data_IF_924770192133
#
_entry.id   IF_924770192133
#
_cell.length_a   1.000
_cell.length_b   1.000
_cell.length_c   1.000
_cell.angle_alpha   90.00
_cell.angle_beta   90.00
_cell.angle_gamma   90.00
#
_symmetry.space_group_name_H-M   'P 1'
#
loop_
_entity.id
_entity.type
_entity.pdbx_description
1 polymer ?
#
# COMPACT_ATOMS: atom_id res chain seq x y z
N UNK A 1 20.91 5.37 6.39
CA UNK A 1 20.87 4.75 7.69
C UNK A 1 20.47 2.98 7.14
N UNK A 2 20.86 2.76 8.93
CA UNK A 2 21.19 0.81 8.85
C UNK A 2 20.04 0.66 9.85
N UNK A 3 19.63 -0.50 9.42
CA UNK A 3 18.36 -1.24 9.97
C UNK A 3 19.32 -2.78 10.68
N UNK A 4 19.16 -2.97 11.86
CA UNK A 4 19.02 -4.60 12.20
C UNK A 4 17.87 -5.07 12.03
N UNK A 5 17.48 -6.37 11.76
CA UNK A 5 16.47 -6.87 11.85
C UNK A 5 16.50 -8.44 10.87
N UNK A 6 15.43 -9.19 11.15
CA UNK A 6 15.47 -10.55 10.56
C UNK A 6 14.58 -10.10 8.93
N UNK A 7 14.83 -10.33 8.01
CA UNK A 7 14.50 -9.64 6.70
C UNK A 7 14.39 -11.04 5.59
N UNK A 8 12.99 -10.54 4.47
CA UNK A 8 12.99 -11.14 3.95
C UNK A 8 13.56 -10.61 2.18
N UNK A 9 14.21 -11.28 1.56
CA UNK A 9 15.33 -10.78 0.43
C UNK A 9 15.40 -11.83 -0.68
N UNK A 10 15.28 -10.95 -1.65
CA UNK A 10 15.64 -11.54 -3.21
C UNK A 10 13.89 -12.02 -3.87
N UNK A 11 13.63 -12.43 -4.67
CA UNK A 11 12.41 -12.49 -5.39
C UNK A 11 11.74 -13.89 -4.98
N UNK A 12 12.51 -14.41 -4.04
CA UNK A 12 12.04 -15.53 -3.37
C UNK A 12 11.30 -15.59 -1.93
N UNK A 13 11.86 -14.18 -1.20
CA UNK A 13 11.92 -13.85 -0.06
C UNK A 13 12.16 -14.48 0.86
N UNK A 14 13.24 -15.13 0.33
CA UNK A 14 14.46 -16.17 1.51
C UNK A 14 14.89 -15.30 2.73
N UNK A 15 14.65 -16.27 3.98
CA UNK A 15 14.75 -15.34 5.25
C UNK A 15 16.40 -15.40 6.13
N UNK A 16 16.61 -14.04 5.52
CA UNK A 16 17.79 -13.71 6.62
C UNK A 16 17.46 -13.27 8.29
N UNK A 17 17.80 -14.44 9.14
CA UNK A 17 17.22 -14.39 10.24
C UNK A 17 18.66 -12.56 10.74
N UNK A 18 19.46 -13.10 10.79
CA UNK A 18 20.43 -11.48 11.66
C UNK A 18 20.77 -11.52 10.82
N UNK A 19 20.54 -9.89 10.19
CA UNK A 19 21.24 -9.07 9.04
C UNK A 19 20.90 -7.69 9.12
N UNK A 20 21.83 -6.92 8.54
CA UNK A 20 21.84 -5.78 8.25
C UNK A 20 21.20 -5.14 6.60
N UNK A 21 20.36 -3.44 6.74
CA UNK A 21 20.34 -3.33 5.44
C UNK A 21 21.12 -1.93 5.44
N UNK A 22 21.76 -1.66 4.71
CA UNK A 22 21.82 -0.35 4.15
C UNK A 22 21.58 0.88 3.20
N UNK A 23 20.57 1.81 3.51
CA UNK A 23 19.79 2.72 2.86
C UNK A 23 20.46 4.11 2.65
N UNK A 24 20.84 4.75 1.51
CA UNK A 24 21.48 5.69 0.74
C UNK A 24 20.39 6.57 -0.31
N UNK A 25 19.70 7.46 -0.51
CA UNK A 25 19.01 8.28 -0.85
C UNK A 25 17.64 7.46 -1.36
N UNK A 26 17.29 7.24 -0.06
CA UNK A 26 16.26 6.43 -0.15
C UNK A 26 15.59 4.82 -1.33
N UNK A 27 17.24 4.66 -1.50
CA UNK A 27 17.22 3.29 -1.82
C UNK A 27 18.14 1.94 -1.15
N UNK A 28 18.03 1.23 -1.19
CA UNK A 28 18.47 -0.06 -0.25
C UNK A 28 20.18 -0.33 -1.21
N UNK A 29 21.32 -0.17 -0.58
CA UNK A 29 22.40 0.03 -1.34
C UNK A 29 23.24 -1.07 -1.05
N UNK A 30 23.14 -2.28 0.28
CA UNK A 30 23.28 -2.90 0.67
C UNK A 30 22.64 -4.08 1.64
N UNK A 31 22.54 -5.14 1.50
CA UNK A 31 21.88 -6.32 2.69
C UNK A 31 23.10 -7.21 2.98
N UNK A 32 23.46 -7.22 4.42
CA UNK A 32 24.27 -8.18 4.61
C UNK A 32 24.09 -9.20 5.76
N UNK A 33 24.89 -10.12 5.56
CA UNK A 33 24.68 -10.81 7.45
C UNK A 33 25.01 -10.08 8.98
N UNK A 34 24.51 -10.62 9.62
CA UNK A 34 25.40 -10.16 10.85
C UNK A 34 24.76 -8.43 11.19
N UNK A 35 24.87 -8.19 12.66
CA UNK A 35 23.78 -7.01 13.40
C UNK A 35 25.49 -5.63 12.88
N UNK A 36 25.10 -4.34 12.44
CA UNK A 36 26.09 -3.85 12.47
C UNK A 36 25.57 -2.79 13.53
N UNK A 37 26.79 -2.08 14.05
CA UNK A 37 26.95 -1.03 15.21
C UNK A 37 26.42 0.14 14.68
N UNK A 38 25.63 1.03 15.38
CA UNK A 38 24.58 2.53 14.89
C UNK A 38 23.41 1.97 14.12
N UNK A 39 23.44 0.97 13.64
CA UNK A 39 22.30 0.83 13.30
C UNK A 39 20.49 0.51 13.70
N UNK A 40 19.47 1.43 13.30
CA UNK A 40 17.99 1.12 14.19
C UNK A 40 18.24 -0.32 14.41
N UNK A 41 17.35 -0.76 15.26
CA UNK A 41 17.14 -1.80 16.22
C UNK A 41 16.00 -1.86 15.70
N UNK A 42 15.55 -3.14 15.03
CA UNK A 42 14.44 -3.73 14.94
C UNK A 42 14.65 -5.09 14.94
N UNK A 43 15.36 -5.80 15.51
CA UNK A 43 15.56 -7.27 15.83
C UNK A 43 14.97 -8.18 16.14
N UNK A 44 14.01 -7.55 16.77
CA UNK A 44 12.12 -8.40 17.16
C UNK A 44 11.02 -8.07 16.10
N UNK A 45 11.46 -7.74 14.83
CA UNK A 45 10.80 -8.02 14.09
C UNK A 45 11.53 -8.25 12.97
N UNK A 46 10.12 -9.01 11.77
CA UNK A 46 10.77 -9.24 10.40
C UNK A 46 10.60 -8.12 9.40
N UNK A 47 11.77 -7.41 8.69
CA UNK A 47 11.58 -6.23 7.59
C UNK A 47 10.91 -7.09 5.79
N UNK A 48 9.94 -6.75 5.85
CA UNK A 48 9.56 -7.45 4.66
C UNK A 48 9.64 -6.21 3.09
N UNK A 49 9.62 -6.35 2.00
CA UNK A 49 9.14 -5.63 0.90
C UNK A 49 8.28 -4.98 1.15
N UNK A 50 8.05 -3.58 0.52
CA UNK A 50 6.56 -2.73 0.81
C UNK A 50 5.37 -4.05 -0.05
N UNK A 51 4.34 -3.90 0.48
CA UNK A 51 2.80 -4.06 -0.77
C UNK A 51 3.12 -3.50 -1.85
N UNK A 52 2.32 -4.53 -2.93
CA UNK A 52 1.38 -3.57 -3.95
C UNK A 52 0.43 -3.99 -4.40
N UNK A 53 -0.50 -3.09 -4.39
CA UNK A 53 -1.56 -3.20 -4.73
C UNK A 53 -1.84 -2.81 -6.34
N UNK A 54 -1.91 -3.53 -7.48
CA UNK A 54 -1.50 -3.38 -8.49
C UNK A 54 -3.00 -3.24 -9.74
N UNK A 55 -3.91 -3.40 -8.78
CA UNK A 55 -5.01 -2.88 -9.09
C UNK A 55 -6.45 -2.27 -8.25
N UNK A 56 -6.37 -0.79 -8.25
CA UNK A 56 -7.77 -0.06 -7.53
C UNK A 56 -8.31 1.16 -8.41
N UNK A 57 -9.77 1.47 -7.94
CA UNK A 57 -10.40 2.32 -8.08
C UNK A 57 -10.51 3.34 -7.53
N UNK A 58 -9.25 4.14 -6.83
CA UNK A 58 -9.48 4.96 -5.79
C UNK A 58 -10.45 6.16 -5.67
N UNK A 59 -10.49 7.08 -6.99
CA UNK A 59 -11.54 7.74 -7.25
C UNK A 59 -13.07 7.13 -6.61
N UNK A 60 -12.92 6.07 -6.31
CA UNK A 60 -14.45 5.39 -5.78
C UNK A 60 -14.80 5.44 -4.39
N UNK A 61 -13.54 5.51 -3.74
CA UNK A 61 -13.43 5.20 -2.34
C UNK A 61 -14.54 5.95 -1.53
N UNK A 62 -14.96 7.26 -1.82
CA UNK A 62 -16.14 7.61 -1.19
C UNK A 62 -17.48 7.17 -0.87
N UNK A 63 -17.68 6.24 -1.60
CA UNK A 63 -18.93 5.73 -1.82
C UNK A 63 -18.85 3.84 -1.29
N UNK A 64 -18.02 3.77 -1.00
CA UNK A 64 -17.65 2.60 -0.23
C UNK A 64 -18.90 1.28 0.15
N UNK A 65 -19.31 0.44 -0.48
CA UNK A 65 -20.36 -0.27 0.28
C UNK A 65 -21.56 0.06 -0.39
N UNK A 66 -21.84 1.18 -1.12
CA UNK A 66 -23.43 2.37 -1.48
C UNK A 66 -23.70 1.08 -3.00
N UNK A 67 -23.31 0.48 -3.00
CA UNK A 67 -23.67 -0.39 -4.18
C UNK A 67 -23.38 -1.99 -3.76
N UNK A 68 -23.63 -1.94 -2.70
CA UNK A 68 -23.16 -3.77 -2.00
C UNK A 68 -24.93 -4.51 -2.50
N UNK A 69 -24.99 -5.64 -3.16
CA UNK A 69 -25.87 -6.21 -3.43
C UNK A 69 -26.15 -6.26 -4.95
N UNK A 70 -25.75 -4.79 -5.34
CA UNK A 70 -25.42 -4.69 -7.11
C UNK A 70 -24.54 -5.74 -8.07
N UNK A 71 -25.52 -5.81 -8.99
CA UNK A 71 -24.70 -6.43 -10.15
C UNK A 71 -23.40 -5.45 -10.74
N UNK A 72 -22.53 -5.84 -11.48
CA UNK A 72 -21.67 -4.90 -12.06
C UNK A 72 -21.96 -3.87 -12.67
N UNK A 73 -23.01 -4.69 -13.99
CA UNK A 73 -23.67 -3.25 -14.76
C UNK A 73 -24.44 -2.54 -13.84
N UNK A 74 -25.26 -2.48 -12.79
CA UNK A 74 -26.31 -1.63 -12.24
C UNK A 74 -24.82 -0.80 -11.43
N UNK A 75 -24.27 -1.20 -10.71
CA UNK A 75 -22.88 -0.78 -9.80
C UNK A 75 -22.39 0.19 -10.80
N UNK A 76 -21.80 -0.13 -12.25
CA UNK A 76 -20.42 0.62 -12.97
C UNK A 76 -20.60 0.51 -14.09
N UNK A 77 -22.19 -0.17 -14.86
CA UNK A 77 -21.80 0.01 -16.04
C UNK A 77 -22.36 1.31 -16.42
N UNK A 78 -22.49 1.33 -17.73
CA UNK A 78 -23.03 2.67 -18.22
C UNK A 78 -24.59 2.90 -17.85
N UNK A 79 -24.51 4.13 -16.87
CA UNK A 79 -25.57 4.55 -16.09
C UNK A 79 -25.63 4.09 -15.29
N UNK A 80 -24.54 3.04 -14.60
CA UNK A 80 -24.61 2.41 -12.99
C UNK A 80 -24.67 3.67 -12.34
N UNK A 81 -24.95 2.99 -11.07
CA UNK A 81 -25.27 3.98 -9.31
C UNK A 81 -24.16 4.95 -9.30
N UNK A 82 -22.81 4.48 -9.62
CA UNK A 82 -22.02 5.21 -9.54
C UNK A 82 -21.49 6.67 -10.10
N UNK A 83 -22.17 6.68 -11.52
CA UNK A 83 -22.44 7.96 -12.22
C UNK A 83 -23.18 9.06 -11.39
N UNK A 84 -24.43 8.61 -10.85
CA UNK A 84 -25.62 9.16 -10.21
C UNK A 84 -24.92 9.71 -8.44
N UNK A 85 -23.76 8.66 -8.23
CA UNK A 85 -23.45 8.80 -6.68
C UNK A 85 -22.15 10.41 -6.74
N UNK A 86 -21.14 10.35 -8.15
CA UNK A 86 -21.08 10.92 -8.90
C UNK A 86 -21.05 12.28 -8.90
N UNK A 87 -22.25 12.78 -9.29
CA UNK A 87 -23.00 13.63 -9.90
C UNK A 87 -23.52 14.23 -8.70
N UNK A 88 -23.85 13.62 -7.80
CA UNK A 88 -24.37 14.59 -5.90
C UNK A 88 -23.04 14.27 -5.15
N UNK A 89 -21.78 14.22 -5.65
CA UNK A 89 -20.79 14.06 -4.23
C UNK A 89 -20.10 15.15 -4.96
N UNK A 90 -19.85 16.11 -3.75
CA UNK A 90 -18.58 17.57 -3.92
C UNK A 90 -17.54 16.79 -4.10
N UNK A 91 -16.37 17.73 -5.07
CA UNK A 91 -15.31 17.01 -4.71
C UNK A 91 -14.01 16.96 -3.57
N UNK A 92 -14.97 17.61 -2.50
CA UNK A 92 -14.17 17.55 -1.17
C UNK A 92 -14.02 15.92 -0.65
N UNK A 93 -15.37 15.63 -0.63
CA UNK A 93 -15.82 14.63 -0.36
C UNK A 93 -15.05 13.18 -0.84
N UNK A 94 -15.04 13.54 -2.29
CA UNK A 94 -14.07 12.72 -3.20
C UNK A 94 -12.97 12.87 -2.81
N UNK A 95 -12.22 13.67 -2.77
CA UNK A 95 -10.62 14.24 -2.16
C UNK A 95 -10.52 13.09 -0.40
N UNK A 96 -11.33 13.71 0.11
CA UNK A 96 -10.95 12.98 1.67
C UNK A 96 -11.10 11.11 1.57
N UNK A 97 -12.35 10.74 0.20
CA UNK A 97 -12.37 9.05 0.52
C UNK A 97 -10.86 8.52 -0.43
N UNK A 98 -11.01 9.43 -1.49
CA UNK A 98 -9.12 9.04 -1.85
C UNK A 98 -8.15 9.32 -0.94
N UNK A 99 -7.84 10.30 0.24
CA UNK A 99 -6.83 10.59 0.90
C UNK A 99 -6.96 8.80 2.47
N UNK A 100 -8.22 9.10 2.37
CA UNK A 100 -8.62 7.99 3.69
C UNK A 100 -8.55 6.39 3.48
N UNK A 101 -8.65 6.08 1.84
CA UNK A 101 -7.66 4.94 1.21
C UNK A 101 -6.23 4.79 1.19
N UNK A 102 -5.84 6.35 0.59
CA UNK A 102 -4.30 6.01 0.87
C UNK A 102 -3.74 5.57 1.65
N UNK A 103 -4.01 6.21 2.88
CA UNK A 103 -3.78 6.29 4.40
C UNK A 103 -4.00 4.79 5.10
N UNK A 104 -5.13 4.30 4.57
CA UNK A 104 -5.33 2.98 5.13
C UNK A 104 -4.76 2.23 4.12
N UNK A 105 -4.18 2.30 3.09
CA UNK A 105 -3.56 1.23 2.56
C UNK A 105 -1.69 1.35 3.04
N UNK A 106 -1.59 2.40 3.05
CA UNK A 106 -0.51 2.27 3.93
C UNK A 106 -0.21 1.88 5.34
N UNK A 107 -1.02 2.22 6.14
CA UNK A 107 -1.35 1.20 7.11
C UNK A 107 -1.11 -0.09 7.59
N UNK A 108 -1.79 -0.72 6.03
CA UNK A 108 -1.50 -1.82 5.90
C UNK A 108 -0.68 -2.85 5.43
N UNK A 109 0.60 -1.64 4.80
CA UNK A 109 1.79 -1.94 4.29
C UNK A 109 2.23 -2.01 2.70
N UNK A 110 0.85 -1.91 2.33
CA UNK A 110 0.92 -0.88 1.36
C UNK A 110 1.86 0.38 0.79
N UNK A 111 3.16 0.32 0.29
CA UNK A 111 3.30 1.38 -0.30
C UNK A 111 3.34 2.17 -2.03
N UNK A 112 3.06 0.77 -2.29
CA UNK A 112 2.95 1.28 -3.85
C UNK A 112 1.32 0.68 -4.62
N UNK A 113 0.55 1.69 -5.24
CA UNK A 113 -0.77 1.18 -6.13
C UNK A 113 -0.64 1.54 -7.08
N UNK A 114 -1.66 0.99 -8.37
CA UNK A 114 -1.98 1.21 -9.33
C UNK A 114 -3.60 1.83 -9.51
N UNK A 115 -3.87 2.90 -9.75
CA UNK A 115 -4.94 3.42 -10.20
C UNK A 115 -5.68 3.53 -11.50
N UNK A 116 -6.93 3.30 -11.72
CA UNK A 116 -7.59 2.94 -13.32
C UNK A 116 -8.68 3.47 -13.04
N UNK A 117 -9.01 4.62 -13.45
CA UNK A 117 -10.41 5.31 -13.89
C UNK A 117 -11.30 4.79 -14.98
#
# INVERSE_FOLDING_TARGET
>A
MMINSSFLVGERLEMLEEGHIIIENGRIVEICDGYEVGAIDMKDYIVIPGLINAHTHVGDSFAKEAVLGMNVKRAVGERGEKWRLYSKTDKKTIISGIKNSIEYMLNSGITTFVDFR
#
